data_IF_181636093574
#
_entry.id   IF_181636093574
#
_cell.length_a   1.000
_cell.length_b   1.000
_cell.length_c   1.000
_cell.angle_alpha   90.00
_cell.angle_beta   90.00
_cell.angle_gamma   90.00
#
_symmetry.space_group_name_H-M   'P 1'
#
loop_
_entity.id
_entity.type
_entity.pdbx_description
1 polymer ?
#
# COMPACT_ATOMS: atom_id res chain seq x y z
N UNK A 1 0.74 -2.25 19.97
CA UNK A 1 1.01 -3.34 19.61
C UNK A 1 0.91 -3.10 18.22
N UNK A 2 1.55 -2.30 17.32
CA UNK A 2 1.29 -2.33 15.89
C UNK A 2 0.76 -3.68 15.06
N UNK A 3 -0.15 -3.85 13.99
CA UNK A 3 -0.74 -4.65 13.70
C UNK A 3 0.71 -5.16 12.36
N UNK A 4 1.16 -6.31 12.32
CA UNK A 4 2.36 -6.72 11.18
C UNK A 4 1.55 -7.02 9.90
N UNK A 5 1.85 -6.29 9.06
CA UNK A 5 1.46 -7.35 7.77
C UNK A 5 2.46 -8.73 7.77
N UNK A 6 1.92 -9.64 7.81
CA UNK A 6 2.52 -11.39 7.68
C UNK A 6 2.79 -11.91 6.41
N UNK A 7 1.39 -11.54 5.71
CA UNK A 7 1.68 -12.58 4.46
C UNK A 7 0.14 -11.69 3.30
N UNK A 8 0.84 -11.96 2.24
CA UNK A 8 0.28 -11.03 1.04
C UNK A 8 0.11 -11.89 0.12
N UNK A 9 -0.91 -11.56 -1.26
CA UNK A 9 -1.37 -12.07 -2.34
C UNK A 9 -1.64 -11.33 -3.27
N UNK A 10 -0.96 -11.00 -4.46
CA UNK A 10 -0.81 -10.22 -5.32
C UNK A 10 -1.15 -10.97 -7.00
N UNK A 11 -2.22 -10.61 -7.73
CA UNK A 11 -2.11 -11.01 -8.97
C UNK A 11 -2.64 -10.09 -9.79
N UNK A 12 -2.25 -10.10 -11.19
CA UNK A 12 -2.68 -9.61 -12.53
C UNK A 12 -2.10 -8.05 -12.11
N UNK A 13 -1.06 -7.70 -11.37
CA UNK A 13 -0.55 -6.48 -11.22
C UNK A 13 0.51 -5.90 -11.54
N UNK A 14 1.03 -4.62 -12.70
CA UNK A 14 2.27 -4.66 -13.15
C UNK A 14 2.80 -5.53 -13.82
N UNK A 15 3.97 -6.16 -13.67
CA UNK A 15 4.85 -6.95 -13.90
C UNK A 15 4.41 -7.99 -13.20
N UNK A 16 3.77 -8.59 -11.70
CA UNK A 16 3.62 -9.49 -11.08
C UNK A 16 1.68 -10.16 -11.49
N UNK A 17 2.50 -11.36 -12.23
CA UNK A 17 1.53 -12.25 -13.00
C UNK A 17 0.37 -12.58 -11.47
N UNK A 18 1.22 -13.36 -10.93
CA UNK A 18 0.84 -13.89 -9.35
C UNK A 18 1.97 -14.12 -8.40
N UNK A 19 1.70 -13.49 -7.23
CA UNK A 19 2.42 -13.74 -5.93
C UNK A 19 1.61 -14.34 -4.82
N UNK A 20 1.15 -15.61 -4.68
CA UNK A 20 0.21 -16.08 -3.71
C UNK A 20 0.96 -16.42 -2.18
N UNK A 21 0.50 -15.93 -1.44
CA UNK A 21 1.05 -16.14 0.29
C UNK A 21 2.33 -16.00 0.49
N UNK A 22 2.19 -15.06 -0.23
CA UNK A 22 3.87 -14.52 0.40
C UNK A 22 4.01 -13.91 1.56
N UNK A 23 5.29 -14.73 1.72
CA UNK A 23 5.53 -14.61 4.03
C UNK A 23 6.56 -13.67 4.10
N UNK A 24 6.04 -12.50 4.69
CA UNK A 24 6.75 -10.90 5.16
C UNK A 24 7.40 -11.59 6.85
N UNK A 25 8.72 -10.98 6.74
CA UNK A 25 9.31 -10.98 8.15
C UNK A 25 9.88 -9.26 8.39
N UNK A 26 10.13 -9.77 9.95
CA UNK A 26 10.62 -8.31 10.52
C UNK A 26 11.60 -7.47 9.34
N UNK A 27 11.99 -7.50 8.52
CA UNK A 27 13.02 -7.44 7.93
C UNK A 27 13.14 -8.03 6.72
N UNK A 28 12.65 -7.52 5.65
CA UNK A 28 12.60 -8.38 3.65
C UNK A 28 13.54 -7.56 2.98
N UNK A 29 14.49 -8.31 2.32
CA UNK A 29 15.34 -7.77 1.17
C UNK A 29 14.88 -8.15 0.15
N UNK A 30 15.14 -7.36 -0.68
CA UNK A 30 14.44 -7.68 -2.52
C UNK A 30 15.50 -7.55 -3.08
N UNK A 31 16.05 -8.13 -3.75
CA UNK A 31 17.24 -8.26 -4.63
C UNK A 31 17.24 -8.70 -6.26
N UNK A 32 17.43 -8.07 -7.52
CA UNK A 32 17.11 -8.40 -8.20
C UNK A 32 18.10 -7.38 -9.54
N UNK A 33 17.87 -7.83 -10.79
CA UNK A 33 18.68 -6.76 -12.06
C UNK A 33 17.43 -5.97 -12.21
N UNK A 34 17.73 -4.57 -12.87
CA UNK A 34 16.58 -3.54 -12.84
C UNK A 34 15.55 -4.09 -14.19
N UNK A 35 14.29 -3.76 -13.72
CA UNK A 35 13.20 -4.42 -14.56
C UNK A 35 12.48 -5.61 -14.10
N UNK A 36 13.18 -6.07 -13.39
CA UNK A 36 12.87 -7.11 -12.48
C UNK A 36 11.42 -7.54 -11.46
N UNK A 37 10.85 -5.88 -11.21
CA UNK A 37 10.10 -5.78 -11.12
C UNK A 37 9.57 -5.07 -9.29
N UNK A 38 11.03 -5.51 -8.70
CA UNK A 38 11.17 -4.88 -7.25
C UNK A 38 10.15 -3.47 -7.29
N UNK A 39 10.55 -2.72 -7.71
CA UNK A 39 9.27 -1.15 -7.71
C UNK A 39 7.98 -1.19 -7.77
N UNK A 40 7.65 -2.37 -9.10
CA UNK A 40 6.47 -2.95 -9.03
C UNK A 40 5.45 -3.35 -8.13
N UNK A 41 6.83 -4.61 -6.80
CA UNK A 41 6.13 -4.37 -5.97
C UNK A 41 5.51 -3.28 -4.63
N UNK A 42 6.62 -2.97 -4.87
CA UNK A 42 6.27 -1.47 -3.44
C UNK A 42 5.50 -0.97 -3.73
N UNK A 43 5.12 -0.40 -5.34
CA UNK A 43 4.02 0.14 -6.22
C UNK A 43 2.65 -0.56 -5.14
N UNK A 44 2.39 -1.70 -5.00
CA UNK A 44 1.32 -2.16 -4.26
C UNK A 44 1.20 -1.56 -2.85
N UNK A 45 2.44 -1.60 -2.51
CA UNK A 45 2.13 -0.58 -1.34
C UNK A 45 1.73 0.64 -1.25
N UNK A 46 1.92 1.18 -2.33
CA UNK A 46 1.23 2.98 -2.37
C UNK A 46 0.14 2.30 -2.84
N UNK A 47 -0.75 2.12 -3.83
CA UNK A 47 -1.81 1.38 -4.43
C UNK A 47 -2.49 0.95 -3.07
N UNK A 48 -2.10 0.55 -2.31
CA UNK A 48 -3.05 0.18 -0.88
C UNK A 48 -2.90 1.21 -0.32
N UNK A 49 -2.04 1.93 0.18
CA UNK A 49 -2.46 3.26 0.71
C UNK A 49 -3.32 4.26 0.15
N UNK A 50 -2.89 4.78 -1.22
CA UNK A 50 -4.06 5.35 -1.70
C UNK A 50 -5.16 5.36 -1.72
N UNK A 51 -5.67 3.68 -1.95
CA UNK A 51 -6.84 3.32 -1.76
C UNK A 51 -7.64 3.27 -0.01
N UNK A 52 -6.86 3.28 0.71
CA UNK A 52 -7.27 3.04 2.01
C UNK A 52 -7.56 4.80 2.71
N UNK A 53 -6.73 5.81 1.63
CA UNK A 53 -7.46 7.08 2.07
C UNK A 53 -8.21 7.70 1.13
N UNK A 54 -8.89 6.72 0.63
CA UNK A 54 -9.86 7.41 -1.10
C UNK A 54 -9.39 8.22 -1.93
N UNK A 55 -8.01 7.81 -2.34
CA UNK A 55 -6.72 8.76 -3.24
C UNK A 55 -6.84 7.10 -4.33
N UNK A 56 -7.55 6.52 -4.43
CA UNK A 56 -7.09 5.10 -5.34
C UNK A 56 -7.44 5.86 -6.94
N UNK A 57 -8.21 6.64 -7.30
CA UNK A 57 -8.40 7.23 -8.29
C UNK A 57 -7.50 7.78 -9.34
N UNK A 58 -6.90 8.74 -8.20
CA UNK A 58 -5.76 9.78 -8.32
C UNK A 58 -4.57 8.68 -8.71
N UNK A 59 -4.25 7.78 -7.91
CA UNK A 59 -3.34 6.80 -7.93
C UNK A 59 -3.35 6.48 -9.57
N UNK A 60 -4.95 5.85 -9.88
CA UNK A 60 -4.51 5.09 -11.19
C UNK A 60 -4.36 6.13 -11.85
N UNK A 61 -4.83 7.15 -12.04
CA UNK A 61 -4.25 8.65 -13.39
C UNK A 61 -2.96 8.65 -13.05
N UNK A 62 -2.16 9.08 -12.12
CA UNK A 62 -0.96 9.31 -11.91
C UNK A 62 0.16 7.99 -12.20
N UNK A 63 -0.37 7.07 -12.71
CA UNK A 63 0.23 5.37 -12.67
C UNK A 63 0.19 5.20 -14.71
N UNK A 64 -0.83 6.07 -15.26
CA UNK A 64 -0.61 5.81 -16.85
C UNK A 64 -2.07 5.33 -16.69
N UNK A 65 -3.12 4.97 -16.04
CA UNK A 65 -4.19 4.92 -16.08
C UNK A 65 -4.76 3.36 -15.98
N UNK A 66 -6.00 2.53 -15.45
CA UNK A 66 -6.31 1.29 -15.30
C UNK A 66 -5.05 0.45 -16.16
N UNK A 67 -5.05 0.45 -17.51
CA UNK A 67 -4.56 -0.42 -18.19
C UNK A 67 -3.57 -0.82 -17.54
N UNK A 68 -2.69 0.26 -17.50
CA UNK A 68 -0.85 0.33 -16.77
C UNK A 68 -0.83 -0.11 -15.70
N UNK A 69 -1.51 -0.46 -15.11
CA UNK A 69 -1.88 -1.36 -13.69
C UNK A 69 -2.17 -2.84 -13.62
N UNK A 70 -2.56 -3.18 -15.34
CA UNK A 70 -2.86 -4.91 -15.70
C UNK A 70 -1.91 -5.11 -15.78
N UNK A 71 -0.98 -6.68 -15.42
CA UNK A 71 -0.64 -7.61 -15.87
C UNK A 71 -0.57 -7.79 -17.46
N UNK A 72 0.48 -6.80 -18.32
CA UNK A 72 0.47 -7.07 -19.99
C UNK A 72 -1.15 -6.41 -20.43
N UNK A 73 -1.59 -5.39 -19.78
CA UNK A 73 -2.53 -4.54 -20.16
C UNK A 73 -3.81 -5.14 -20.05
N UNK A 74 -5.09 -4.74 -20.59
CA UNK A 74 -6.48 -5.17 -20.06
C UNK A 74 -6.82 -6.45 -21.17
N UNK A 75 -5.79 -6.07 -22.52
CA UNK A 75 -6.26 -7.85 -23.22
C UNK A 75 -5.65 -8.68 -22.81
N UNK A 76 -4.93 -8.71 -21.67
CA UNK A 76 -4.91 -10.32 -21.17
C UNK A 76 -5.21 -10.23 -19.84
N UNK A 77 -5.25 -9.11 -18.59
CA UNK A 77 -5.65 -9.42 -17.59
C UNK A 77 -6.74 -8.20 -17.17
N UNK A 78 -8.07 -8.74 -17.08
CA UNK A 78 -9.23 -8.21 -16.67
C UNK A 78 -9.50 -7.49 -15.43
N UNK A 79 -9.08 -7.87 -14.26
CA UNK A 79 -8.82 -7.99 -13.02
C UNK A 79 -6.90 -8.15 -11.88
N UNK A 80 -7.10 -7.01 -10.70
CA UNK A 80 -6.48 -7.75 -10.34
C UNK A 80 -7.06 -7.45 -8.80
N UNK A 81 -6.30 -8.84 -8.45
CA UNK A 81 -6.72 -9.38 -6.82
C UNK A 81 -5.80 -9.36 -5.70
N UNK A 82 -6.15 -8.86 -4.73
CA UNK A 82 -5.44 -8.51 -3.55
C UNK A 82 -5.76 -8.93 -2.66
N UNK A 83 -4.91 -9.62 -1.43
CA UNK A 83 -5.04 -9.99 0.14
C UNK A 83 -4.11 -9.42 0.97
N UNK A 84 -3.99 -9.74 1.69
CA UNK A 84 -3.54 -9.28 2.69
C UNK A 84 -3.64 -9.50 4.29
N UNK A 85 -2.67 -10.01 4.92
CA UNK A 85 -2.97 -10.98 6.47
C UNK A 85 -2.00 -10.22 7.57
N UNK A 86 -3.26 -10.00 8.56
CA UNK A 86 -1.78 -9.05 9.80
C UNK A 86 -2.22 -9.67 11.15
N UNK A 87 -1.88 -10.85 11.59
CA UNK A 87 -2.46 -11.92 12.61
C UNK A 87 -3.33 -12.38 12.32
N UNK A 88 -4.46 -12.62 12.90
CA UNK A 88 -6.08 -12.96 13.12
C UNK A 88 -6.80 -11.43 12.09
N UNK A 89 -6.28 -11.11 11.37
CA UNK A 89 -6.93 -10.13 10.45
C UNK A 89 -6.34 -10.10 9.08
N UNK A 90 -7.31 -10.37 8.27
CA UNK A 90 -7.09 -9.56 6.59
C UNK A 90 -7.94 -8.75 6.76
N UNK A 91 -7.82 -8.41 4.87
CA UNK A 91 -8.22 -7.38 4.37
C UNK A 91 -7.77 -7.81 2.52
N UNK A 92 -9.05 -8.36 1.69
CA UNK A 92 -9.06 -8.22 0.37
C UNK A 92 -9.65 -7.50 -0.39
N UNK A 93 -9.56 -7.58 -1.70
CA UNK A 93 -10.38 -6.77 -2.85
C UNK A 93 -9.95 -7.31 -4.22
N UNK A 94 -10.82 -6.48 -5.26
CA UNK A 94 -10.56 -7.03 -6.69
C UNK A 94 -10.73 -5.47 -7.00
N UNK A 95 -9.67 -5.27 -7.87
CA UNK A 95 -9.73 -4.07 -8.92
C UNK A 95 -10.40 -4.72 -10.27
N UNK A 96 -11.23 -3.58 -11.23
CA UNK A 96 -11.69 -4.04 -12.27
C UNK A 96 -11.78 -2.77 -12.70
N UNK A 97 -11.17 -2.34 -13.83
CA UNK A 97 -10.99 -1.30 -14.93
C UNK A 97 -12.11 -0.69 -15.35
N UNK A 98 -12.55 0.25 -14.99
CA UNK A 98 -13.75 1.08 -15.56
C UNK A 98 -13.60 1.70 -16.81
N UNK A 99 -14.73 2.28 -17.27
CA UNK A 99 -14.78 2.61 -19.11
C UNK A 99 -13.98 4.11 -18.63
N UNK A 100 -13.98 4.49 -17.98
CA UNK A 100 -13.83 6.34 -17.56
C UNK A 100 -12.05 5.92 -17.02
N UNK A 101 -11.20 4.67 -17.99
CA UNK A 101 -9.73 4.35 -17.48
C UNK A 101 -9.24 4.66 -15.66
N UNK A 102 -10.81 4.43 -14.82
CA UNK A 102 -10.00 4.35 -13.07
C UNK A 102 -10.54 2.82 -12.73
N UNK A 103 -10.07 2.85 -11.54
CA UNK A 103 -10.65 1.29 -10.91
C UNK A 103 -12.13 1.54 -10.10
N UNK A 104 -12.66 0.55 -10.17
CA UNK A 104 -14.03 0.02 -9.32
C UNK A 104 -13.08 -1.13 -8.61
N UNK A 105 -13.51 -1.26 -7.13
CA UNK A 105 -13.01 -2.03 -6.14
C UNK A 105 -14.87 -3.55 -6.05
N UNK A 106 -14.26 -4.52 -6.23
CA UNK A 106 -15.36 -5.53 -6.16
C UNK A 106 -14.71 -6.51 -5.34
N UNK A 107 -16.16 -7.72 -4.54
CA UNK A 107 -15.85 -8.36 -3.62
C UNK A 107 -14.94 -7.75 -2.28
N UNK A 108 -14.88 -6.62 -2.29
CA UNK A 108 -13.83 -5.88 -0.88
C UNK A 108 -14.60 -6.78 0.45
N UNK A 109 -13.56 -7.30 1.27
CA UNK A 109 -13.69 -8.35 2.48
C UNK A 109 -12.43 -8.09 3.55
N UNK A 110 -12.89 -8.36 4.55
CA UNK A 110 -12.03 -8.63 6.03
C UNK A 110 -12.17 -9.66 6.29
N UNK A 111 -11.29 -10.01 6.90
CA UNK A 111 -10.94 -11.94 7.73
C UNK A 111 -10.68 -11.15 9.41
N UNK A 112 -11.55 -12.24 9.86
CA UNK A 112 -10.83 -12.42 11.20
C UNK A 112 -10.79 -13.94 11.52
N UNK A 113 -9.85 -13.93 12.43
CA UNK A 113 -9.63 -15.44 12.96
C UNK A 113 -9.56 -15.78 14.78
N UNK A 114 -10.41 -14.75 15.63
CA UNK A 114 -10.65 -14.38 16.62
C UNK A 114 -12.52 -14.44 16.63
N UNK A 115 -12.71 -15.85 17.39
CA UNK A 115 -14.78 -16.40 17.40
C UNK A 115 -15.24 -16.77 16.53
N UNK A 116 -15.48 -16.35 15.40
CA UNK A 116 -16.05 -17.09 14.05
C UNK A 116 -15.52 -16.53 13.18
N UNK A 117 -14.64 -17.44 12.84
CA UNK A 117 -13.59 -17.65 11.84
C UNK A 117 -14.27 -17.35 10.15
N UNK A 118 -13.53 -16.60 9.51
CA UNK A 118 -13.81 -16.36 7.89
C UNK A 118 -13.70 -14.54 7.68
N UNK A 119 -13.75 -15.09 6.05
CA UNK A 119 -14.53 -13.70 5.72
C UNK A 119 -15.59 -13.14 5.60
N UNK A 120 -15.72 -12.07 6.00
CA UNK A 120 -16.81 -10.85 5.87
C UNK A 120 -16.71 -10.28 4.23
N UNK A 121 -17.56 -10.21 3.51
CA UNK A 121 -17.87 -9.55 2.96
C UNK A 121 -18.44 -8.25 3.33
N UNK A 122 -18.01 -7.06 2.51
CA UNK A 122 -17.85 -5.16 2.53
C UNK A 122 -18.81 -4.99 1.64
N UNK A 123 -18.83 -5.15 0.45
CA UNK A 123 -18.98 -5.15 -0.59
C UNK A 123 -18.37 -4.41 -1.74
N UNK A 124 -19.23 -3.77 -2.55
CA UNK A 124 -18.90 -3.77 -3.86
C UNK A 124 -18.29 -1.81 -4.11
N UNK A 125 -17.50 -1.31 -4.74
CA UNK A 125 -17.64 0.27 -4.83
C UNK A 125 -17.21 0.32 -6.39
N UNK A 126 -18.09 1.39 -6.81
CA UNK A 126 -17.35 1.99 -8.33
C UNK A 126 -17.26 3.10 -8.17
N UNK A 127 -16.95 3.66 -7.97
CA UNK A 127 -16.00 4.95 -7.42
C UNK A 127 -14.75 4.44 -6.90
N UNK A 128 -14.34 3.44 -6.27
CA UNK A 128 -12.93 3.14 -5.93
C UNK A 128 -12.70 3.49 -4.59
N UNK A 129 -13.87 4.11 -3.74
CA UNK A 129 -14.05 3.88 -1.93
C UNK A 129 -13.97 2.46 -1.46
N UNK A 130 -12.90 2.23 -0.27
CA UNK A 130 -12.78 1.23 0.28
C UNK A 130 -14.01 1.08 1.33
N UNK A 131 -14.71 -0.14 1.20
CA UNK A 131 -15.77 0.39 2.26
C UNK A 131 -15.23 -0.34 3.70
N UNK A 132 -13.87 -1.12 3.82
CA UNK A 132 -13.28 -1.11 4.99
C UNK A 132 -12.53 0.31 5.24
N UNK A 133 -12.41 0.99 4.79
CA UNK A 133 -12.06 2.78 5.39
C UNK A 133 -13.53 3.31 5.64
N UNK A 134 -14.31 2.82 4.85
CA UNK A 134 -15.51 4.16 5.53
C UNK A 134 -16.24 3.49 6.40
N UNK A 135 -16.17 2.29 6.67
CA UNK A 135 -16.62 1.55 7.97
C UNK A 135 -15.80 2.03 9.52
N UNK A 136 -14.55 2.60 9.23
CA UNK A 136 -13.87 2.72 10.47
C UNK A 136 -14.20 4.84 10.81
N UNK A 137 -14.03 5.65 9.32
CA UNK A 137 -14.46 6.92 9.43
C UNK A 137 -15.80 7.45 9.62
N UNK A 138 -16.59 6.46 9.49
CA UNK A 138 -18.07 6.83 9.41
C UNK A 138 -18.43 6.09 11.24
N UNK A 139 -17.41 5.49 11.80
CA UNK A 139 -17.50 4.81 13.22
C UNK A 139 -18.83 3.95 13.52
N UNK A 140 -19.09 2.79 12.12
CA UNK A 140 -20.63 2.18 11.70
C UNK A 140 -19.74 0.76 13.09
N UNK A 141 -21.14 0.10 13.64
CA UNK A 141 -21.10 -1.17 14.23
C UNK A 141 -19.36 -1.63 14.76
N UNK A 142 -19.02 -2.28 13.32
CA UNK A 142 -18.51 -2.85 12.89
C UNK A 142 -16.66 -2.77 13.01
N UNK A 143 -16.54 -1.24 13.15
CA UNK A 143 -15.18 -0.53 12.93
C UNK A 143 -14.40 -1.02 13.63
N UNK A 144 -14.78 -1.68 15.06
CA UNK A 144 -13.68 -2.04 15.74
C UNK A 144 -12.63 -3.54 15.01
N UNK A 145 -13.66 -4.13 14.06
CA UNK A 145 -12.91 -5.42 13.01
C UNK A 145 -11.93 -4.73 12.15
N UNK A 146 -12.12 -3.34 11.62
CA UNK A 146 -11.43 -2.95 10.37
C UNK A 146 -10.09 -1.81 10.68
N UNK A 147 -10.96 -1.62 11.63
CA UNK A 147 -10.06 -0.26 12.47
C UNK A 147 -8.33 -0.63 12.53
N UNK A 148 -7.81 -2.04 13.05
CA UNK A 148 -6.67 -2.76 12.96
C UNK A 148 -5.78 -2.54 11.85
N UNK A 149 -6.36 -2.86 10.60
CA UNK A 149 -6.24 -3.22 9.19
C UNK A 149 -5.95 -1.71 8.38
N UNK A 150 -6.63 -1.16 8.87
CA UNK A 150 -7.14 0.16 8.74
C UNK A 150 -5.32 1.26 9.35
N UNK A 151 -5.40 1.19 10.52
CA UNK A 151 -4.42 2.11 11.15
C UNK A 151 -3.17 1.03 10.80
N UNK A 152 -3.27 -0.09 10.58
CA UNK A 152 -1.78 -0.52 10.03
C UNK A 152 -1.84 -0.11 9.02
N UNK A 153 -2.21 -0.11 7.88
CA UNK A 153 -2.28 0.47 6.36
C UNK A 153 -1.88 1.73 6.36
N UNK A 154 -2.52 2.87 6.81
CA UNK A 154 -2.25 4.45 7.07
C UNK A 154 -1.12 4.74 8.00
N UNK A 155 -0.66 3.70 8.89
CA UNK A 155 0.98 3.92 8.80
C UNK A 155 2.19 4.16 8.46
N UNK A 156 1.58 2.95 7.37
CA UNK A 156 3.03 2.36 6.51
C UNK A 156 4.06 4.03 6.18
N UNK A 157 5.41 3.85 6.07
CA UNK A 157 5.98 4.81 5.47
C UNK A 157 7.10 4.62 4.45
N UNK A 158 6.33 5.11 3.04
CA UNK A 158 7.17 4.86 1.80
C UNK A 158 8.27 5.41 1.51
N UNK A 159 9.68 5.30 1.86
CA UNK A 159 10.60 6.42 1.08
C UNK A 159 11.06 6.09 0.28
N UNK A 160 11.96 6.88 -1.11
CA UNK A 160 12.38 7.17 -2.15
C UNK A 160 13.44 7.53 -2.15
N UNK A 161 14.43 7.03 -2.04
CA UNK A 161 16.00 7.00 -2.07
C UNK A 161 17.25 7.01 -3.41
N UNK A 162 16.28 7.14 -4.73
CA UNK A 162 16.37 6.64 -5.86
C UNK A 162 17.17 7.70 -6.53
N UNK A 163 16.68 9.14 -5.43
CA UNK A 163 17.40 10.68 -6.81
C UNK A 163 19.14 11.13 -5.66
N UNK A 164 19.71 10.24 -6.37
CA UNK A 164 21.15 10.06 -6.13
C UNK A 164 22.09 11.28 -7.64
N UNK A 165 21.23 12.43 -7.84
CA UNK A 165 21.18 13.22 -8.72
C UNK A 165 21.80 14.72 -8.29
N UNK A 166 22.88 15.62 -8.69
CA UNK A 166 23.24 16.66 -7.65
C UNK A 166 22.17 17.89 -7.56
N UNK A 167 20.56 17.23 -8.46
CA UNK A 167 19.62 17.82 -7.92
C UNK A 167 18.79 17.27 -6.58
N UNK A 168 19.23 16.21 -5.93
CA UNK A 168 18.16 15.61 -5.40
C UNK A 168 18.08 16.17 -4.49
N UNK A 169 16.59 15.87 -3.79
CA UNK A 169 16.08 16.79 -2.39
C UNK A 169 17.10 16.39 -1.00
N UNK A 170 18.10 15.27 -1.11
CA UNK A 170 18.45 14.84 0.38
C UNK A 170 19.98 15.65 0.24
N UNK A 171 20.42 16.57 -1.09
CA UNK A 171 21.51 17.19 -1.15
C UNK A 171 21.19 18.74 -0.64
N UNK A 172 19.89 19.34 -0.77
CA UNK A 172 19.61 20.86 -0.24
C UNK A 172 20.24 20.67 0.75
N UNK A 173 20.32 22.07 1.12
CA UNK A 173 19.89 22.63 2.29
C UNK A 173 18.83 22.56 2.69
N UNK A 174 18.61 21.73 4.31
CA UNK A 174 17.92 21.83 5.15
C UNK A 174 17.58 22.72 6.35
N UNK A 175 16.67 23.28 7.23
CA UNK A 175 16.81 23.95 8.45
C UNK A 175 17.09 22.73 9.35
N UNK A 176 17.90 22.53 10.33
CA UNK A 176 18.19 21.72 11.44
C UNK A 176 16.94 21.28 12.70
N UNK A 177 16.18 22.54 12.50
CA UNK A 177 14.89 22.25 13.38
C UNK A 177 13.72 21.22 12.52
N UNK A 178 13.80 20.56 11.39
CA UNK A 178 12.60 19.47 10.98
C UNK A 178 13.04 18.40 10.84
N UNK A 179 13.66 17.78 12.20
CA UNK A 179 14.34 16.39 12.05
C UNK A 179 13.56 15.81 13.19
N UNK A 180 12.42 15.75 13.52
CA UNK A 180 11.42 14.66 14.48
C UNK A 180 11.63 13.40 13.62
N UNK A 181 11.08 13.61 12.39
CA UNK A 181 10.70 12.70 11.28
C UNK A 181 11.25 12.95 9.67
N UNK A 182 11.53 11.97 9.36
CA UNK A 182 12.42 11.41 8.08
C UNK A 182 11.22 11.54 7.08
N UNK A 183 11.44 12.47 6.27
CA UNK A 183 10.39 12.99 4.95
C UNK A 183 10.74 11.71 3.78
N UNK A 184 9.79 11.12 3.20
CA UNK A 184 9.16 9.89 2.05
C UNK A 184 10.74 10.58 1.06
N UNK A 185 10.68 11.51 0.41
CA UNK A 185 11.80 12.13 -0.37
C UNK A 185 13.26 12.32 0.01
N UNK A 186 13.32 11.67 1.51
CA UNK A 186 14.74 12.10 1.95
C UNK A 186 15.86 13.98 2.06
N UNK A 187 14.54 14.75 1.54
CA UNK A 187 14.90 15.93 1.77
C UNK A 187 15.27 16.08 3.51
N UNK A 188 15.27 15.76 4.21
CA UNK A 188 15.75 16.17 5.39
C UNK A 188 16.71 15.21 5.99
N UNK A 189 17.50 13.88 5.40
CA UNK A 189 17.76 13.11 5.71
C UNK A 189 19.61 13.38 6.64
N UNK A 190 20.07 14.37 6.33
CA UNK A 190 21.28 14.54 7.25
C UNK A 190 21.12 15.28 8.22
N UNK A 191 19.98 16.15 8.83
CA UNK A 191 19.54 16.82 10.16
C UNK A 191 18.42 15.74 10.86
N UNK A 192 18.16 14.59 10.27
CA UNK A 192 17.12 13.74 10.58
C UNK A 192 18.55 12.72 11.02
N UNK A 193 19.51 12.29 10.53
CA UNK A 193 20.61 11.61 10.94
C UNK A 193 21.75 12.32 12.23
N UNK A 194 21.34 13.49 12.09
CA UNK A 194 22.39 13.81 12.99
C UNK A 194 21.77 14.31 14.46
N UNK A 195 20.36 14.27 14.31
CA UNK A 195 19.37 14.08 15.60
C UNK A 195 19.37 12.90 16.21
N UNK A 196 19.63 12.01 15.39
CA UNK A 196 19.50 10.44 15.61
C UNK A 196 21.33 10.31 16.77
N UNK A 197 21.74 10.78 16.12
CA UNK A 197 23.05 10.86 16.88
C UNK A 197 23.12 11.26 17.83
N UNK A 198 22.42 12.28 18.28
CA UNK A 198 22.09 12.76 19.48
C UNK A 198 21.96 12.07 20.60
N UNK A 199 20.44 11.70 20.22
CA UNK A 199 19.63 11.06 21.22
C UNK A 199 20.29 9.49 21.58
N UNK A 200 20.84 8.61 20.43
CA UNK A 200 21.25 7.38 20.55
C UNK A 200 22.94 7.66 20.15
N UNK A 201 23.67 7.97 20.88
CA UNK A 201 25.04 7.97 20.71
C UNK A 201 25.81 6.51 20.82
#
# INVERSE_FOLDING_TARGET
>A
MGTTLDKLTIQGFKSIRELNDFELKKLNVIVGANGAGKSNFISFFRMLHALIEGNLNRYVRDSGGAGDLLFQGRKITQKMFFETHFGSRGYRFTLVPTPADGCAIENEGRYYSGGTTGWWVLGDSEDGKSRLAAEVLENKSDAGYSKPVYNAITSWRIYHFHDTSSTAAMRNYEIVQDCEVLRTDAANLAPFLMNLQKDHP
#
